data_IF_565335301837
#
_entry.id   IF_565335301837
#
_cell.length_a   1.000
_cell.length_b   1.000
_cell.length_c   1.000
_cell.angle_alpha   90.00
_cell.angle_beta   90.00
_cell.angle_gamma   90.00
#
_symmetry.space_group_name_H-M   'P 1'
#
loop_
_entity.id
_entity.type
_entity.pdbx_description
1 polymer ?
#
# COMPACT_ATOMS: atom_id res chain seq x y z
N UNK A 1 3.34 19.77 30.94
CA UNK A 1 2.15 20.11 31.59
C UNK A 1 0.89 20.33 29.88
N UNK A 2 0.44 19.17 29.58
CA UNK A 2 -0.51 19.07 28.49
C UNK A 2 -1.85 20.20 28.98
N UNK A 3 -2.24 20.80 27.88
CA UNK A 3 -3.54 21.65 28.16
C UNK A 3 -4.81 20.88 28.93
N UNK A 4 -5.18 21.70 30.26
CA UNK A 4 -6.47 20.67 30.42
C UNK A 4 -7.18 20.24 29.09
N UNK A 5 -7.34 21.11 28.08
CA UNK A 5 -8.62 20.72 27.15
C UNK A 5 -8.38 19.83 26.31
N UNK A 6 -7.31 18.97 26.66
CA UNK A 6 -7.09 17.62 26.06
C UNK A 6 -7.69 16.32 26.91
N UNK A 7 -7.72 16.61 27.45
CA UNK A 7 -8.54 15.87 28.49
C UNK A 7 -9.96 15.33 27.95
N UNK A 8 -10.48 16.62 28.13
CA UNK A 8 -11.98 16.43 27.71
C UNK A 8 -12.31 15.59 26.47
N UNK A 9 -11.81 15.53 25.32
CA UNK A 9 -11.24 14.51 24.57
C UNK A 9 -11.07 13.29 24.28
N UNK A 10 -10.85 13.00 25.19
CA UNK A 10 -10.04 11.54 25.78
C UNK A 10 -11.10 10.13 26.29
N UNK A 11 -12.65 11.23 26.40
CA UNK A 11 -13.65 10.34 26.57
C UNK A 11 -15.33 10.68 25.90
N UNK A 12 -14.83 9.85 24.80
CA UNK A 12 -16.27 10.23 24.03
C UNK A 12 -17.92 10.68 24.62
N UNK A 13 -19.22 10.73 23.66
CA UNK A 13 -20.22 10.50 24.83
C UNK A 13 -20.59 9.30 24.60
N UNK A 14 -21.32 8.69 25.59
CA UNK A 14 -22.07 7.13 25.31
C UNK A 14 -22.43 7.36 23.72
N UNK A 15 -23.61 7.98 23.36
CA UNK A 15 -23.40 8.13 22.00
C UNK A 15 -22.50 7.66 20.68
N UNK A 16 -21.79 8.44 20.75
CA UNK A 16 -20.15 8.42 20.21
C UNK A 16 -19.35 7.07 20.37
N UNK A 17 -19.67 6.49 21.76
CA UNK A 17 -19.00 5.52 22.03
C UNK A 17 -19.18 4.42 21.57
N UNK A 18 -20.66 4.49 21.18
CA UNK A 18 -21.74 3.12 20.42
C UNK A 18 -20.92 3.33 19.16
N UNK A 19 -20.87 4.68 18.60
CA UNK A 19 -21.01 4.38 17.43
C UNK A 19 -19.50 4.07 16.70
N UNK A 20 -18.53 4.57 17.18
CA UNK A 20 -17.55 4.28 17.40
C UNK A 20 -16.43 2.65 17.91
N UNK A 21 -17.19 2.13 19.06
CA UNK A 21 -16.87 0.62 19.30
C UNK A 21 -17.95 -0.49 19.32
N UNK A 22 -19.33 -0.20 18.77
CA UNK A 22 -20.19 -0.68 18.78
C UNK A 22 -20.13 -1.16 17.62
N UNK A 23 -20.25 -2.56 16.93
CA UNK A 23 -20.06 -3.19 15.74
C UNK A 23 -21.39 -2.85 14.68
N UNK A 24 -22.51 -2.98 15.19
CA UNK A 24 -24.02 -2.65 14.40
C UNK A 24 -23.53 -1.08 13.96
N UNK A 25 -23.77 -0.23 14.65
CA UNK A 25 -24.02 1.44 14.74
C UNK A 25 -22.59 1.74 14.03
N UNK A 26 -20.83 1.49 14.37
CA UNK A 26 -20.09 1.93 13.26
C UNK A 26 -20.69 1.17 12.36
N UNK A 27 -21.04 0.01 11.65
CA UNK A 27 -21.33 -0.22 10.42
C UNK A 27 -22.40 0.55 9.38
N UNK A 28 -23.61 0.95 10.09
CA UNK A 28 -24.35 1.38 9.83
C UNK A 28 -23.68 3.51 9.16
N UNK A 29 -23.36 3.89 10.21
CA UNK A 29 -22.51 4.93 10.60
C UNK A 29 -21.04 5.21 9.25
N UNK A 30 -20.71 4.02 9.25
CA UNK A 30 -19.40 3.92 7.79
C UNK A 30 -20.23 3.91 6.42
N UNK A 31 -21.49 2.95 6.16
CA UNK A 31 -22.50 2.77 5.13
C UNK A 31 -23.04 4.46 4.83
N UNK A 32 -23.12 5.58 5.79
CA UNK A 32 -23.64 6.35 5.81
C UNK A 32 -22.75 7.34 5.00
N UNK A 33 -21.82 7.45 5.65
CA UNK A 33 -20.19 7.76 5.45
C UNK A 33 -19.94 8.12 4.06
N UNK A 34 -19.81 6.85 3.44
CA UNK A 34 -19.32 6.07 1.81
C UNK A 34 -20.18 6.74 0.93
N UNK A 35 -21.97 6.55 1.44
CA UNK A 35 -22.68 7.05 0.46
C UNK A 35 -22.57 8.23 0.61
N UNK A 36 -22.14 9.41 1.30
CA UNK A 36 -22.47 11.00 1.62
C UNK A 36 -20.72 11.41 0.76
N UNK A 37 -19.55 10.86 0.72
CA UNK A 37 -18.52 10.44 -0.13
C UNK A 37 -18.84 10.79 -1.24
N UNK A 38 -19.96 9.92 -1.86
CA UNK A 38 -20.26 10.29 -3.75
C UNK A 38 -21.16 11.15 -3.87
N UNK A 39 -21.79 11.81 -2.75
CA UNK A 39 -23.27 12.59 -2.87
C UNK A 39 -23.22 13.85 -3.37
N UNK A 40 -22.05 14.38 -2.46
CA UNK A 40 -21.63 15.39 -1.65
C UNK A 40 -21.04 16.65 -2.21
N UNK A 41 -20.85 17.61 -2.47
CA UNK A 41 -20.34 18.79 -2.34
C UNK A 41 -18.62 18.38 -1.86
N UNK A 42 -17.82 19.20 -2.24
CA UNK A 42 -15.89 19.16 -2.27
C UNK A 42 -15.73 19.28 -0.76
N UNK A 43 -16.49 20.37 -0.31
CA UNK A 43 -16.47 20.43 1.04
C UNK A 43 -17.13 19.49 2.20
N UNK A 44 -18.33 19.42 1.65
CA UNK A 44 -18.76 17.82 2.70
C UNK A 44 -18.03 17.03 2.59
N UNK A 45 -17.77 16.72 1.24
CA UNK A 45 -16.80 15.47 1.18
C UNK A 45 -15.00 15.52 2.08
N UNK A 46 -14.87 16.42 2.17
CA UNK A 46 -13.86 16.85 2.89
C UNK A 46 -13.67 16.49 4.41
N UNK A 47 -15.02 17.49 4.86
CA UNK A 47 -15.21 17.17 6.74
C UNK A 47 -15.75 15.67 6.53
N UNK A 48 -16.52 15.29 6.00
CA UNK A 48 -16.66 13.39 6.24
C UNK A 48 -15.06 12.86 6.16
N UNK A 49 -14.56 13.00 4.74
CA UNK A 49 -12.80 12.58 5.50
C UNK A 49 -12.12 12.57 6.50
N UNK A 50 -12.15 13.75 7.02
CA UNK A 50 -11.55 14.08 8.14
C UNK A 50 -11.96 13.38 9.41
N UNK A 51 -13.60 13.87 9.54
CA UNK A 51 -14.40 12.39 10.76
C UNK A 51 -14.01 11.24 10.26
N UNK A 52 -14.10 10.86 9.74
CA UNK A 52 -13.26 9.05 9.25
C UNK A 52 -12.11 9.16 9.59
N UNK A 53 -11.19 10.04 9.48
CA UNK A 53 -9.76 10.14 9.79
C UNK A 53 -9.88 10.09 11.51
N UNK A 54 -10.27 10.71 11.95
CA UNK A 54 -10.21 11.11 13.20
C UNK A 54 -10.90 9.74 13.82
N UNK A 55 -11.68 8.74 13.53
CA UNK A 55 -12.28 7.58 13.82
C UNK A 55 -11.51 6.95 13.78
N UNK A 56 -10.08 6.59 12.56
CA UNK A 56 -9.36 5.30 11.97
C UNK A 56 -8.14 6.12 13.48
N UNK A 57 -7.90 7.25 13.82
CA UNK A 57 -6.50 6.99 15.07
C UNK A 57 -6.26 6.30 15.91
N UNK A 58 -5.55 5.06 16.22
CA UNK A 58 -5.23 4.21 16.93
C UNK A 58 -6.24 3.19 17.26
N UNK A 59 -7.35 3.50 16.22
CA UNK A 59 -8.50 2.47 15.80
C UNK A 59 -8.73 1.51 15.11
N UNK A 60 -7.73 0.12 15.53
CA UNK A 60 -7.99 -1.05 14.18
C UNK A 60 -9.08 -1.29 13.47
N UNK A 61 -10.17 -1.68 14.88
CA UNK A 61 -11.41 -2.06 14.07
C UNK A 61 -12.27 -1.26 13.02
N UNK A 62 -12.09 0.11 13.73
CA UNK A 62 -12.81 1.58 12.72
C UNK A 62 -12.05 1.23 11.54
N UNK A 63 -10.99 1.44 11.26
CA UNK A 63 -9.84 1.40 10.42
C UNK A 63 -9.86 -0.13 9.47
N UNK A 64 -10.01 -0.90 10.06
CA UNK A 64 -10.57 -2.34 8.69
C UNK A 64 -11.97 -2.12 8.03
N UNK A 65 -13.09 -2.01 9.00
CA UNK A 65 -14.41 -1.62 8.60
C UNK A 65 -14.44 0.01 7.66
N UNK A 66 -13.63 0.59 7.74
CA UNK A 66 -13.94 2.18 6.72
C UNK A 66 -13.28 1.53 5.64
N UNK A 67 -12.20 0.68 5.80
CA UNK A 67 -10.79 0.59 4.37
C UNK A 67 -11.98 -0.65 3.79
N UNK A 68 -12.58 -1.75 4.42
CA UNK A 68 -13.23 -2.69 3.44
C UNK A 68 -14.07 -2.16 3.09
N UNK A 69 -15.19 -0.88 3.74
CA UNK A 69 -16.68 -0.73 2.76
C UNK A 69 -15.73 0.61 2.03
N UNK A 70 -14.86 1.21 1.95
CA UNK A 70 -14.38 2.02 0.85
C UNK A 70 -13.83 1.49 -0.31
N UNK A 71 -12.99 -0.34 0.03
CA UNK A 71 -12.55 -0.69 -1.26
C UNK A 71 -13.62 -1.29 -1.85
N UNK A 72 -15.02 -2.28 -0.76
CA UNK A 72 -15.81 -2.81 -1.63
C UNK A 72 -16.72 -1.51 -2.40
N UNK A 73 -16.74 -0.34 -2.61
CA UNK A 73 -17.29 0.59 -3.66
C UNK A 73 -16.40 1.19 -4.41
N UNK A 74 -14.98 0.82 -4.22
CA UNK A 74 -13.64 0.62 -5.43
C UNK A 74 -13.84 -0.02 -6.34
N UNK A 75 -14.77 -1.42 -5.71
CA UNK A 75 -14.44 -2.61 -6.84
C UNK A 75 -16.09 -2.69 -7.40
N UNK A 76 -16.68 -1.46 -6.88
CA UNK A 76 -18.25 -1.93 -7.23
C UNK A 76 -19.20 -0.87 -8.29
N UNK A 77 -18.99 0.42 -7.98
CA UNK A 77 -19.64 1.51 -8.06
C UNK A 77 -19.18 2.20 -9.73
N UNK A 78 -19.87 2.87 -10.14
CA UNK A 78 -18.92 3.32 -11.53
C UNK A 78 -17.52 4.18 -11.64
N UNK A 79 -17.04 3.97 -12.83
CA UNK A 79 -14.84 4.20 -12.42
C UNK A 79 -15.47 5.71 -12.34
N UNK A 80 -16.39 6.91 -12.34
CA UNK A 80 -16.51 8.07 -12.81
C UNK A 80 -16.44 8.47 -11.19
N UNK A 81 -16.90 7.62 -10.51
CA UNK A 81 -17.31 7.82 -8.82
C UNK A 81 -16.30 7.34 -7.64
N UNK A 82 -15.03 6.91 -8.52
CA UNK A 82 -14.16 6.51 -8.14
C UNK A 82 -13.35 7.97 -7.04
N UNK A 83 -13.51 8.85 -7.54
CA UNK A 83 -12.65 10.07 -7.07
C UNK A 83 -12.53 10.08 -5.23
N UNK A 84 -13.61 10.28 -5.06
CA UNK A 84 -13.82 10.64 -3.58
C UNK A 84 -13.31 9.41 -2.86
N UNK A 85 -13.86 8.05 -2.88
CA UNK A 85 -13.48 7.15 -2.47
C UNK A 85 -11.79 7.20 -2.55
N UNK A 86 -10.96 6.97 -3.36
CA UNK A 86 -9.51 7.06 -2.89
C UNK A 86 -8.92 7.99 -2.53
N UNK A 87 -9.60 9.66 -2.62
CA UNK A 87 -9.28 10.52 -1.66
C UNK A 87 -9.47 9.74 -0.39
N UNK A 88 -10.56 9.68 0.12
CA UNK A 88 -10.40 9.21 1.42
C UNK A 88 -9.55 8.45 2.14
N UNK A 89 -9.67 6.61 1.29
CA UNK A 89 -9.02 5.86 1.61
C UNK A 89 -7.12 6.84 1.37
N UNK A 90 -6.98 7.84 0.44
CA UNK A 90 -5.67 8.18 0.86
C UNK A 90 -5.24 8.94 2.17
N UNK A 91 -6.46 9.63 2.48
CA UNK A 91 -6.43 10.18 4.06
C UNK A 91 -5.77 9.52 5.39
N UNK A 92 -7.18 8.12 5.15
CA UNK A 92 -6.75 7.21 6.40
C UNK A 92 -5.47 6.58 6.16
N UNK A 93 -4.89 5.97 5.01
CA UNK A 93 -3.32 5.48 5.05
C UNK A 93 -2.50 6.57 5.51
N UNK A 94 -2.50 7.82 5.23
CA UNK A 94 -1.65 8.74 5.79
C UNK A 94 -1.58 9.13 7.02
N UNK A 95 -2.77 8.51 7.62
CA UNK A 95 -2.78 8.90 9.20
C UNK A 95 -1.63 7.89 10.28
N UNK A 96 -0.71 8.68 10.47
CA UNK A 96 0.47 8.81 11.21
C UNK A 96 0.50 8.76 12.86
N UNK A 97 -0.39 7.32 12.66
CA UNK A 97 -0.17 6.47 13.92
C UNK A 97 0.48 4.80 13.98
N UNK A 98 0.81 4.54 15.17
CA UNK A 98 0.97 2.71 15.40
C UNK A 98 0.58 2.01 14.37
N UNK A 99 -0.38 1.58 13.86
CA UNK A 99 -1.48 1.37 12.80
C UNK A 99 -1.41 1.50 11.46
N UNK A 100 -0.55 2.90 11.38
CA UNK A 100 -0.61 3.15 10.12
C UNK A 100 0.17 2.04 8.74
N UNK A 101 1.08 1.17 9.13
CA UNK A 101 1.56 0.31 8.38
C UNK A 101 0.79 -1.03 8.13
N UNK A 102 -0.37 -1.26 9.02
CA UNK A 102 -0.96 -2.04 9.15
C UNK A 102 -2.02 -1.83 7.71
N UNK A 103 -2.46 -0.75 8.36
CA UNK A 103 -3.72 -0.02 7.30
C UNK A 103 -2.78 -0.50 5.80
N UNK A 104 -1.32 0.02 5.12
CA UNK A 104 -1.09 0.27 4.00
C UNK A 104 -1.52 -1.40 3.28
N UNK A 105 -0.91 -2.21 4.60
CA UNK A 105 -0.68 -4.12 4.09
C UNK A 105 -2.26 -4.39 3.76
N UNK A 106 -3.01 -3.80 5.16
CA UNK A 106 -4.68 -4.27 4.74
C UNK A 106 -4.98 -3.86 3.57
N UNK A 107 -4.78 -3.19 3.04
CA UNK A 107 -5.58 -1.90 1.74
C UNK A 107 -4.49 -2.72 0.53
N UNK A 108 -3.32 -2.81 0.43
CA UNK A 108 -2.83 -2.93 -0.55
C UNK A 108 -2.44 -4.63 -0.84
N UNK A 109 -2.57 -5.08 0.04
CA UNK A 109 -2.54 -6.58 0.05
C UNK A 109 -3.69 -7.67 0.24
N UNK A 110 -4.66 -6.59 1.06
CA UNK A 110 -6.34 -7.24 1.51
C UNK A 110 -5.89 -7.69 2.97
N UNK A 111 -6.90 -7.88 3.23
CA UNK A 111 -7.15 -8.94 4.57
C UNK A 111 -7.46 -10.16 4.27
N UNK A 112 -6.71 -11.01 5.59
CA UNK A 112 -7.30 -12.31 6.03
C UNK A 112 -8.38 -13.08 5.25
N UNK A 113 -9.04 -11.92 5.34
CA UNK A 113 -10.27 -12.77 4.66
C UNK A 113 -11.18 -12.43 3.28
N UNK A 114 -10.67 -11.33 3.17
CA UNK A 114 -11.07 -10.65 1.92
C UNK A 114 -9.83 -10.25 0.59
N UNK A 115 -8.57 -10.64 0.39
CA UNK A 115 -8.05 -10.49 -0.49
C UNK A 115 -8.61 -9.84 -1.49
N UNK A 116 -9.83 -9.98 -2.12
CA UNK A 116 -10.15 -10.24 -3.34
C UNK A 116 -10.46 -8.06 -3.74
N UNK A 117 -10.94 -7.76 -2.46
CA UNK A 117 -10.66 -5.92 -2.41
C UNK A 117 -9.21 -5.28 -1.88
N UNK A 118 -8.25 -5.80 -2.30
CA UNK A 118 -7.33 -5.61 -2.58
C UNK A 118 -6.81 -4.74 -3.25
N UNK A 119 -6.44 -3.71 -3.44
CA UNK A 119 -5.85 -2.46 -4.47
C UNK A 119 -5.41 -3.25 -5.79
N UNK A 120 -3.71 -4.63 -5.23
CA UNK A 120 -3.25 -4.88 -6.57
C UNK A 120 -4.43 -5.62 -7.10
N UNK A 121 -5.04 -6.62 -6.41
CA UNK A 121 -5.98 -7.32 -6.94
C UNK A 121 -7.43 -6.91 -7.29
N UNK A 122 -7.75 -5.34 -7.60
CA UNK A 122 -8.71 -4.85 -8.07
C UNK A 122 -7.86 -4.51 -9.41
N UNK A 123 -6.86 -3.85 -9.73
CA UNK A 123 -6.34 -3.68 -10.68
C UNK A 123 -5.80 -5.27 -11.35
N UNK A 124 -5.64 -6.32 -10.84
CA UNK A 124 -5.34 -7.18 -11.70
C UNK A 124 -6.54 -7.73 -12.29
N UNK A 125 -8.06 -8.17 -11.85
CA UNK A 125 -9.48 -8.54 -11.95
C UNK A 125 -10.19 -7.93 -12.62
N UNK A 126 -9.58 -6.25 -12.21
CA UNK A 126 -10.97 -5.70 -13.25
C UNK A 126 -10.74 -5.44 -14.45
N UNK A 127 -11.83 -5.76 -14.98
CA UNK A 127 -12.37 -5.39 -16.66
C UNK A 127 -12.39 -4.32 -17.20
N UNK A 128 -12.62 -3.38 -16.23
CA UNK A 128 -12.78 -1.83 -16.29
C UNK A 128 -11.04 -0.85 -16.63
N UNK A 129 -11.20 -1.09 -17.67
CA UNK A 129 -9.42 -0.25 -18.21
C UNK A 129 -9.60 1.62 -17.10
N UNK A 130 -11.09 2.47 -16.80
CA UNK A 130 -10.88 3.23 -15.84
C UNK A 130 -10.29 3.09 -14.64
N UNK A 131 -11.06 2.28 -14.19
CA UNK A 131 -10.69 1.44 -12.60
C UNK A 131 -9.41 0.98 -12.35
N UNK A 132 -8.67 -0.12 -13.52
CA UNK A 132 -7.57 -0.35 -13.22
C UNK A 132 -6.00 0.84 -13.09
N UNK A 133 -6.68 1.70 -14.32
CA UNK A 133 -5.62 3.42 -14.10
C UNK A 133 -6.04 4.34 -12.92
N UNK A 134 -7.48 4.11 -12.15
CA UNK A 134 -7.27 4.71 -11.15
C UNK A 134 -6.57 4.03 -9.75
N UNK A 135 -5.94 2.44 -9.88
CA UNK A 135 -5.87 2.16 -9.09
C UNK A 135 -4.39 1.99 -9.03
N UNK A 136 -4.03 2.40 -10.26
CA UNK A 136 -2.40 2.82 -10.58
C UNK A 136 -1.97 4.19 -9.91
N UNK A 137 -2.84 4.79 -10.86
CA UNK A 137 -2.51 6.16 -10.08
C UNK A 137 -2.35 6.61 -8.61
N UNK A 138 -3.13 5.62 -8.17
CA UNK A 138 -3.30 5.57 -6.47
C UNK A 138 -2.25 5.29 -5.95
N UNK A 139 -1.71 3.60 -5.88
CA UNK A 139 -0.31 3.17 -5.64
C UNK A 139 0.86 4.06 -6.31
N UNK A 140 0.66 4.78 -6.90
CA UNK A 140 2.25 5.69 -7.13
C UNK A 140 2.15 6.45 -6.80
N UNK A 141 0.74 7.86 -6.74
CA UNK A 141 0.45 8.77 -6.11
C UNK A 141 0.89 8.58 -4.30
N UNK A 142 0.76 6.83 -3.65
CA UNK A 142 1.01 6.82 -2.27
C UNK A 142 2.26 6.42 -2.21
N UNK A 143 3.04 6.24 -2.75
CA UNK A 143 4.17 5.64 -2.44
C UNK A 143 5.19 7.02 -2.54
N UNK A 144 4.78 8.11 -3.50
CA UNK A 144 5.21 9.45 -3.14
C UNK A 144 4.93 9.97 -2.31
N UNK A 145 3.75 9.96 -1.56
CA UNK A 145 3.70 10.91 -0.75
C UNK A 145 3.69 9.99 0.80
N UNK A 146 3.47 8.76 0.87
CA UNK A 146 4.25 8.23 2.17
C UNK A 146 5.41 6.96 2.00
N UNK A 147 6.27 6.84 2.86
CA UNK A 147 7.40 5.99 2.23
C UNK A 147 7.45 4.78 3.09
N UNK A 148 6.18 4.45 4.44
CA UNK A 148 5.86 3.26 4.85
C UNK A 148 5.25 2.46 3.49
N UNK A 149 4.65 3.30 2.45
CA UNK A 149 3.51 2.69 1.58
C UNK A 149 4.65 2.80 0.23
N UNK A 150 5.97 3.16 -0.22
CA UNK A 150 6.70 3.01 -1.04
C UNK A 150 7.37 1.94 -0.65
N UNK A 151 7.75 1.77 0.11
CA UNK A 151 8.78 0.63 0.63
C UNK A 151 7.89 -0.78 0.80
N UNK A 152 6.57 -0.70 1.40
CA UNK A 152 5.49 -1.77 1.11
C UNK A 152 5.43 -2.01 -0.51
N UNK A 153 4.96 -1.16 -1.13
CA UNK A 153 4.92 -1.44 -2.77
C UNK A 153 6.20 -2.01 -3.53
N UNK A 154 7.26 -1.57 -3.28
CA UNK A 154 8.28 -2.03 -3.34
C UNK A 154 8.53 -3.79 -3.39
N UNK A 155 8.26 -3.90 -1.86
CA UNK A 155 8.25 -4.98 -1.52
C UNK A 155 7.06 -6.24 -2.54
N UNK A 156 6.03 -5.86 -2.86
CA UNK A 156 5.07 -6.03 -3.84
C UNK A 156 5.85 -6.28 -5.35
N UNK A 157 6.65 -6.81 -5.54
CA UNK A 157 8.00 -5.92 -6.84
C UNK A 157 6.90 -6.49 -8.52
N UNK A 158 6.35 -8.35 -8.15
CA UNK A 158 5.34 -8.47 -8.98
C UNK A 158 4.18 -8.08 -9.47
N UNK A 159 3.56 -7.49 -8.46
CA UNK A 159 2.30 -6.84 -8.36
C UNK A 159 2.66 -5.43 -8.89
N UNK A 160 3.50 -4.90 -8.86
CA UNK A 160 3.55 -3.55 -9.34
C UNK A 160 4.36 -3.49 -10.97
N UNK A 161 5.02 -4.55 -11.22
CA UNK A 161 5.70 -5.35 -12.91
C UNK A 161 4.33 -4.89 -13.64
N UNK A 162 3.75 -5.86 -12.83
CA UNK A 162 2.06 -6.34 -13.71
C UNK A 162 1.75 -5.31 -13.76
N UNK A 163 1.38 -3.94 -12.77
CA UNK A 163 0.24 -2.82 -13.12
C UNK A 163 1.02 -2.31 -13.89
N UNK A 164 2.26 -1.66 -13.85
CA UNK A 164 2.96 -1.13 -14.96
C UNK A 164 3.12 -1.52 -16.52
N UNK A 165 2.99 -2.83 -16.05
CA UNK A 165 3.63 -3.50 -18.07
C UNK A 165 1.36 -3.32 -18.25
N UNK A 166 0.55 -3.18 -17.55
CA UNK A 166 -1.04 -3.54 -17.87
C UNK A 166 -1.13 -1.83 -18.47
N UNK A 167 -0.20 -0.78 -17.75
CA UNK A 167 -0.11 1.29 -18.05
C UNK A 167 0.13 0.90 -19.49
N UNK A 168 1.31 0.32 -19.22
CA UNK A 168 2.64 0.33 -21.00
C UNK A 168 1.49 0.05 -22.24
N UNK A 169 0.94 -1.36 -22.04
CA UNK A 169 0.40 -1.53 -23.11
C UNK A 169 -0.55 -1.22 -23.30
N UNK A 170 -1.18 -0.71 -22.51
CA UNK A 170 -2.68 0.24 -22.86
C UNK A 170 -2.50 1.21 -23.64
N UNK A 171 -1.64 2.23 -22.93
CA UNK A 171 -0.96 3.70 -23.48
C UNK A 171 -0.75 3.05 -25.01
N UNK A 172 0.43 2.09 -25.59
CA UNK A 172 0.85 1.44 -26.51
C UNK A 172 -0.15 0.94 -27.43
N UNK A 173 -0.97 0.12 -27.07
CA UNK A 173 -2.15 -0.50 -28.27
C UNK A 173 -2.85 0.68 -28.85
N UNK A 174 -3.28 1.87 -27.10
CA UNK A 174 -4.07 3.02 -27.67
C UNK A 174 -3.61 3.71 -29.07
N UNK A 175 -2.09 3.95 -28.98
CA UNK A 175 -0.94 4.88 -30.09
C UNK A 175 -1.29 4.12 -31.70
N UNK A 176 -1.35 2.61 -31.05
CA UNK A 176 -0.60 1.90 -32.89
C UNK A 176 -2.38 1.87 -33.87
N UNK A 177 -3.35 1.94 -32.79
CA UNK A 177 -4.66 2.35 -33.31
C UNK A 177 -4.82 3.22 -34.38
N UNK A 178 -3.86 4.80 -33.58
CA UNK A 178 -3.85 6.01 -34.22
C UNK A 178 -3.37 6.19 -35.80
N UNK A 179 -2.38 5.44 -35.72
CA UNK A 179 -1.33 5.28 -37.09
C UNK A 179 -2.01 4.45 -38.45
N UNK A 180 -3.04 3.66 -37.70
CA UNK A 180 -3.65 3.07 -38.74
C UNK A 180 -5.43 3.63 -39.14
N UNK A 181 -5.65 4.40 -37.90
CA UNK A 181 -7.46 5.00 -38.06
C UNK A 181 -7.26 6.35 -39.26
N UNK A 182 -6.44 6.41 -40.00
CA UNK A 182 -6.86 7.14 -41.44
C UNK A 182 -8.15 6.32 -41.97
N UNK A 183 -8.84 5.63 -41.63
CA UNK A 183 -10.23 5.20 -41.95
C UNK A 183 -11.22 5.05 -41.27
N UNK A 184 -12.24 5.65 -40.92
CA UNK A 184 -13.69 5.31 -40.64
C UNK A 184 -14.09 5.31 -39.45
N UNK A 185 -14.76 6.19 -39.25
CA UNK A 185 -16.24 6.60 -38.32
C UNK A 185 -16.37 5.73 -36.92
N UNK A 186 -16.55 6.72 -36.27
CA UNK A 186 -17.57 6.77 -35.16
C UNK A 186 -17.96 5.44 -33.77
N UNK A 187 -17.32 4.94 -33.52
CA UNK A 187 -17.40 4.59 -32.20
C UNK A 187 -16.60 4.93 -31.07
N UNK A 188 -16.89 4.81 -29.79
CA UNK A 188 -16.57 5.34 -28.40
C UNK A 188 -15.89 6.15 -27.86
N UNK A 189 -16.08 7.25 -27.81
CA UNK A 189 -15.63 9.25 -27.38
C UNK A 189 -14.78 8.53 -25.94
N UNK A 190 -14.94 7.64 -25.28
CA UNK A 190 -14.27 7.53 -23.68
C UNK A 190 -13.06 6.73 -23.51
N UNK A 191 -12.80 5.83 -25.20
CA UNK A 191 -11.26 5.67 -25.45
C UNK A 191 -10.34 6.72 -25.89
N UNK A 192 -10.68 7.58 -26.18
CA UNK A 192 -10.11 8.77 -27.07
C UNK A 192 -9.41 9.37 -26.24
N UNK A 193 -10.30 9.97 -25.29
CA UNK A 193 -9.68 10.44 -23.90
C UNK A 193 -8.57 10.15 -23.59
N UNK A 194 -8.79 9.33 -22.95
CA UNK A 194 -7.13 8.84 -22.40
C UNK A 194 -6.25 8.99 -22.94
N UNK A 195 -5.74 8.74 -24.09
CA UNK A 195 -4.61 9.29 -24.99
C UNK A 195 -3.84 10.51 -24.79
N UNK A 196 -4.49 11.36 -23.93
CA UNK A 196 -4.78 13.09 -23.89
C UNK A 196 -3.94 13.82 -22.91
N UNK A 197 -4.35 12.74 -22.01
CA UNK A 197 -4.01 13.21 -20.83
C UNK A 197 -2.49 13.26 -20.53
N UNK A 198 -1.34 14.34 -20.42
CA UNK A 198 -0.31 14.82 -20.00
C UNK A 198 -0.24 13.59 -18.34
N UNK A 199 -1.14 13.49 -17.37
CA UNK A 199 -1.15 13.04 -16.07
C UNK A 199 -0.94 11.12 -16.43
N UNK A 200 -1.45 11.04 -17.71
CA UNK A 200 -1.33 9.28 -17.96
C UNK A 200 0.03 8.49 -18.14
N UNK A 201 0.59 9.92 -18.60
CA UNK A 201 1.82 9.43 -19.29
C UNK A 201 3.19 9.94 -17.82
N UNK A 202 2.37 11.14 -17.44
CA UNK A 202 3.11 11.30 -15.94
C UNK A 202 2.98 9.95 -14.74
N UNK A 203 1.85 9.29 -14.27
CA UNK A 203 1.53 8.66 -14.16
C UNK A 203 2.53 6.78 -13.88
N UNK A 204 2.85 6.64 -15.53
CA UNK A 204 3.36 6.30 -16.23
C UNK A 204 5.03 6.14 -16.14
N UNK A 205 5.36 7.58 -16.14
CA UNK A 205 6.97 7.80 -15.91
C UNK A 205 6.97 7.46 -14.40
N UNK A 206 6.42 8.13 -13.30
CA UNK A 206 6.08 8.08 -11.59
C UNK A 206 6.31 6.55 -11.82
N UNK A 207 5.57 5.77 -12.63
CA UNK A 207 5.51 4.44 -12.12
C UNK A 207 6.94 3.78 -12.36
N UNK A 208 7.18 4.23 -13.32
CA UNK A 208 8.67 3.19 -13.72
C UNK A 208 10.07 3.91 -12.95
N UNK A 209 9.95 4.98 -12.41
CA UNK A 209 10.60 5.45 -11.52
C UNK A 209 10.74 4.28 -10.24
N UNK A 210 9.50 3.99 -10.07
CA UNK A 210 9.32 2.92 -8.83
C UNK A 210 9.91 2.00 -9.35
N UNK A 211 9.81 0.88 -10.75
CA UNK A 211 10.45 -0.26 -11.15
C UNK A 211 11.55 -0.18 -10.90
N UNK A 212 12.58 0.95 -11.46
CA UNK A 212 14.03 1.59 -11.57
C UNK A 212 14.55 1.83 -10.17
N UNK A 213 13.98 2.02 -9.05
CA UNK A 213 14.07 1.89 -7.65
C UNK A 213 14.28 0.36 -7.20
N UNK A 214 13.17 0.00 -7.21
CA UNK A 214 13.00 -2.01 -7.40
C UNK A 214 14.34 -2.10 -7.73
N UNK A 215 14.70 -2.51 -8.76
CA UNK A 215 15.46 -3.18 -9.41
C UNK A 215 16.89 -2.54 -8.70
N UNK A 216 17.53 -1.68 -8.53
CA UNK A 216 18.55 -0.75 -8.03
C UNK A 216 18.50 -1.52 -6.15
N UNK A 217 17.25 -1.79 -5.62
CA UNK A 217 17.50 -2.37 -4.19
C UNK A 217 17.67 -3.73 -4.29
N UNK A 218 17.28 -4.47 -5.58
CA UNK A 218 17.82 -5.95 -5.77
C UNK A 218 19.29 -6.04 -6.06
N UNK A 219 19.81 -5.08 -6.64
CA UNK A 219 21.57 -4.73 -7.05
C UNK A 219 22.28 -4.92 -6.43
N UNK A 220 21.80 -4.09 -4.95
CA UNK A 220 22.12 -3.85 -3.49
C UNK A 220 22.16 -5.17 -2.93
N UNK A 221 21.40 -5.68 -2.68
CA UNK A 221 20.96 -7.07 -1.69
C UNK A 221 22.71 -7.89 -2.23
N UNK A 222 23.49 -8.34 -1.00
CA UNK A 222 24.32 -8.91 -1.24
C UNK A 222 24.78 -10.17 -1.00
N UNK A 223 24.99 -10.67 -2.29
CA UNK A 223 24.86 -12.06 -2.89
C UNK A 223 25.17 -13.14 -1.48
N UNK A 224 24.42 -14.38 -0.97
CA UNK A 224 24.86 -14.48 0.05
C UNK A 224 25.86 -16.14 -0.66
N UNK A 225 26.66 -16.05 -1.71
CA UNK A 225 27.59 -16.78 -2.23
C UNK A 225 28.73 -16.05 -2.41
N UNK A 226 29.54 -15.95 -1.52
CA UNK A 226 31.01 -16.18 -1.06
C UNK A 226 31.48 -16.22 0.53
N UNK A 227 31.36 -17.12 1.00
CA UNK A 227 31.63 -17.70 2.26
C UNK A 227 32.94 -18.61 1.51
N UNK A 228 33.96 -18.10 1.41
CA UNK A 228 34.93 -19.08 1.35
C UNK A 228 35.53 -20.38 2.03
N UNK A 229 35.36 -21.47 1.62
CA UNK A 229 35.39 -22.18 1.96
C UNK A 229 36.90 -22.81 2.19
N UNK A 230 37.93 -22.42 3.56
CA UNK A 230 38.65 -23.70 4.26
C UNK A 230 39.18 -24.25 3.53
N UNK A 231 40.25 -24.54 2.41
CA UNK A 231 41.09 -25.97 2.51
C UNK A 231 42.04 -25.77 2.87
N UNK A 232 42.39 -26.35 4.06
CA UNK A 232 43.88 -26.75 4.35
C UNK A 232 44.99 -27.14 3.72
N UNK A 233 45.82 -27.24 3.75
CA UNK A 233 47.25 -28.07 3.44
C UNK A 233 48.62 -27.18 3.98
N UNK A 234 48.76 -28.22 5.15
CA UNK A 234 49.92 -28.20 5.02
C UNK A 234 50.99 -27.88 5.34
N UNK A 235 51.87 -27.51 6.88
CA UNK A 235 53.60 -28.22 7.03
C UNK A 235 54.61 -26.55 7.33
N UNK A 236 54.68 -27.42 8.47
CA UNK A 236 56.24 -26.20 9.23
C UNK A 236 56.50 -27.39 10.29
N UNK A 237 57.53 -27.38 10.39
CA UNK A 237 58.62 -27.95 11.09
C UNK A 237 58.50 -27.38 12.75
N UNK A 238 58.70 -28.63 13.68
CA UNK A 238 59.93 -28.39 14.54
C UNK A 238 60.26 -27.12 15.25
N UNK A 239 60.50 -27.08 16.44
CA UNK A 239 61.19 -26.74 18.00
C UNK A 239 60.50 -26.41 19.29
N UNK A 240 60.54 -27.10 20.24
CA UNK A 240 61.22 -27.30 21.27
C UNK A 240 61.21 -26.54 22.34
N UNK A 241 60.28 -26.17 23.15
CA UNK A 241 61.35 -26.56 24.69
C UNK A 241 60.44 -26.56 25.86
N UNK A 242 61.18 -27.21 26.79
CA UNK A 242 61.01 -27.89 27.81
C UNK A 242 60.18 -26.76 28.88
N UNK A 243 59.68 -27.34 30.19
CA UNK A 243 59.61 -27.07 31.38
C UNK A 243 58.19 -27.32 31.76
N UNK A 244 57.76 -28.83 32.34
CA UNK A 244 57.74 -28.94 34.17
C UNK A 244 56.50 -27.92 34.63
N UNK A 245 55.86 -28.00 35.85
CA UNK A 245 54.97 -29.43 35.91
C UNK A 245 53.97 -28.94 37.33
N UNK A 246 53.33 -29.99 37.77
CA UNK A 246 52.46 -30.26 39.42
C UNK A 246 51.16 -30.25 38.89
N UNK A 247 50.43 -31.32 38.69
CA UNK A 247 49.36 -31.82 39.37
C UNK A 247 49.70 -32.31 40.52
N UNK A 248 48.58 -32.44 41.73
CA UNK A 248 47.27 -32.87 41.87
C UNK A 248 46.57 -32.31 42.77
N UNK A 249 45.64 -32.23 42.62
CA UNK A 249 44.00 -32.13 43.43
C UNK A 249 42.96 -32.12 43.26
N UNK A 250 42.03 -32.59 42.82
CA UNK A 250 41.13 -33.62 43.96
C UNK A 250 40.13 -33.20 44.40
N UNK A 251 39.22 -32.49 44.74
CA UNK A 251 38.01 -33.16 45.43
C UNK A 251 36.12 -32.69 44.51
N UNK A 252 35.80 -33.95 45.18
CA UNK A 252 34.30 -34.21 44.78
C UNK A 252 33.07 -33.16 45.18
N UNK A 253 32.18 -33.65 44.40
CA UNK A 253 30.61 -33.56 44.61
C UNK A 253 30.27 -33.17 45.95
N UNK A 254 29.47 -32.09 45.88
CA UNK A 254 28.33 -31.87 47.22
C UNK A 254 27.52 -30.77 46.69
#
# INVERSE_FOLDING_TARGET
MIPSDIESLQNPSPGMHQILFSVEMSRAFIQECCSTLRDCDASTADAISHMICYCCYCNQSFSACIIEELQNNISTVPPNELKSYFKALTEVLLIEDSLQSKRIQFTLAGGKYKPELSIFKTIQTSSESKRIYQGIKFIVGLANRCFKARDFILAQGEQLQTAVSWLRRKINDHSWSHASAFSFSNESSTSKIFQRTISAQDTLDEANALLNELEARDSRAPNPSLTTTSTTSSSSSFKSSRESGNTPGGNIEG
#
